data_IF_679071247427
#
_entry.id   IF_679071247427
#
_cell.length_a   1.000
_cell.length_b   1.000
_cell.length_c   1.000
_cell.angle_alpha   90.00
_cell.angle_beta   90.00
_cell.angle_gamma   90.00
#
_symmetry.space_group_name_H-M   'P 1'
#
loop_
_entity.id
_entity.type
_entity.pdbx_description
1 polymer ?
#
# COMPACT_ATOMS: atom_id res chain seq x y z
N UNK A 1 -18.36 15.99 2.26
CA UNK A 1 -18.72 15.25 3.10
C UNK A 1 -17.59 13.79 3.27
N UNK A 2 -17.17 13.67 4.55
CA UNK A 2 -16.08 12.06 4.58
C UNK A 2 -16.50 11.22 3.75
N UNK A 3 -16.07 10.29 2.94
CA UNK A 3 -16.35 9.24 2.14
C UNK A 3 -16.25 8.05 2.85
N UNK A 4 -16.24 7.84 4.63
CA UNK A 4 -16.26 7.21 5.30
C UNK A 4 -16.49 7.75 6.57
N UNK A 5 -17.55 7.20 7.43
CA UNK A 5 -17.29 6.84 8.65
C UNK A 5 -16.80 7.25 9.26
N UNK A 6 -16.02 8.22 10.29
CA UNK A 6 -14.88 7.65 11.26
C UNK A 6 -14.50 7.06 12.09
N UNK A 7 -16.48 6.73 12.92
CA UNK A 7 -15.95 5.35 13.82
C UNK A 7 -15.78 4.14 12.62
N UNK A 8 -16.00 3.91 11.63
CA UNK A 8 -15.54 2.90 10.41
C UNK A 8 -14.30 2.90 9.87
N UNK A 9 -14.00 3.77 10.03
CA UNK A 9 -12.20 3.97 9.67
C UNK A 9 -11.60 3.68 10.20
N UNK A 10 -11.92 3.94 11.85
CA UNK A 10 -11.01 3.97 13.27
C UNK A 10 -11.23 2.05 13.02
N UNK A 11 -12.18 1.41 13.07
CA UNK A 11 -12.41 0.41 13.12
C UNK A 11 -11.68 -1.18 12.26
N UNK A 12 -11.69 -0.34 10.91
CA UNK A 12 -10.77 -1.22 9.86
C UNK A 12 -9.59 -0.71 10.41
N UNK A 13 -8.95 0.49 10.44
CA UNK A 13 -7.82 0.80 11.36
C UNK A 13 -7.01 -0.28 11.96
N UNK A 14 -8.23 -0.65 13.11
CA UNK A 14 -7.68 -1.62 14.12
C UNK A 14 -7.75 -2.87 13.95
N UNK A 15 -8.05 -3.38 13.01
CA UNK A 15 -8.42 -4.67 12.40
C UNK A 15 -6.73 -4.79 11.42
N UNK A 16 -5.99 -4.33 11.26
CA UNK A 16 -5.34 -4.32 10.49
C UNK A 16 -3.95 -4.95 11.50
N UNK A 17 -3.22 -6.00 10.96
CA UNK A 17 -2.40 -6.76 11.65
C UNK A 17 -0.98 -5.59 12.02
N UNK A 18 0.24 -5.86 12.28
CA UNK A 18 1.59 -4.97 13.09
C UNK A 18 1.98 -5.07 11.33
N UNK A 19 2.33 -3.37 10.81
CA UNK A 19 3.03 -3.10 10.00
C UNK A 19 4.12 -3.61 9.74
N UNK A 20 5.30 -3.79 8.56
CA UNK A 20 6.34 -4.62 8.79
C UNK A 20 7.33 -3.02 9.26
N UNK A 21 8.78 -3.20 9.62
CA UNK A 21 9.69 -2.25 10.22
C UNK A 21 9.72 -0.95 8.80
N UNK A 22 9.76 -1.27 7.54
CA UNK A 22 9.96 -0.94 6.42
C UNK A 22 8.56 -0.16 6.22
N UNK A 23 7.30 -0.48 6.47
CA UNK A 23 6.32 -0.09 5.97
C UNK A 23 6.53 1.39 6.92
N UNK A 24 6.96 1.01 7.99
CA UNK A 24 6.78 1.76 9.44
C UNK A 24 7.41 3.40 9.05
N UNK A 25 8.67 2.93 8.64
CA UNK A 25 9.71 3.95 8.58
C UNK A 25 8.82 4.60 7.37
N UNK A 26 8.43 4.23 5.98
CA UNK A 26 7.89 4.62 4.84
C UNK A 26 6.68 5.75 5.16
N UNK A 27 6.14 5.23 6.44
CA UNK A 27 4.31 6.03 6.77
C UNK A 27 5.47 7.43 7.61
N UNK A 28 6.36 6.89 8.28
CA UNK A 28 7.14 8.41 9.40
C UNK A 28 7.66 9.40 8.20
N UNK A 29 8.36 8.59 6.99
CA UNK A 29 8.75 9.81 6.12
C UNK A 29 7.66 10.74 5.55
N UNK A 30 6.95 10.08 4.78
CA UNK A 30 5.63 10.37 4.03
C UNK A 30 4.42 11.43 5.31
N UNK A 31 5.21 11.36 6.40
CA UNK A 31 4.52 12.24 7.39
C UNK A 31 5.30 13.11 7.85
N UNK A 32 6.65 13.10 7.81
CA UNK A 32 7.39 13.87 8.62
C UNK A 32 7.58 15.24 7.00
N UNK A 33 7.66 14.60 5.76
CA UNK A 33 8.02 15.04 4.73
C UNK A 33 6.62 16.30 3.74
N UNK A 34 5.37 15.59 4.50
CA UNK A 34 3.47 15.81 3.90
C UNK A 34 3.92 15.27 2.93
N UNK A 35 4.42 14.08 2.40
CA UNK A 35 4.59 13.59 1.40
C UNK A 35 3.14 12.77 0.88
N UNK A 36 2.39 12.54 0.11
CA UNK A 36 1.07 12.49 -0.14
C UNK A 36 0.87 10.06 -0.60
N UNK A 37 0.51 9.46 0.52
CA UNK A 37 0.27 8.13 -0.04
C UNK A 37 -1.06 7.79 0.09
N UNK A 38 -0.86 6.66 -0.44
CA UNK A 38 -2.69 5.74 0.04
C UNK A 38 -2.68 5.20 1.22
N UNK A 39 -1.64 5.29 2.52
CA UNK A 39 -1.64 5.00 3.54
C UNK A 39 -2.29 3.36 3.31
N UNK A 40 -2.51 2.62 4.73
CA UNK A 40 -2.13 1.10 4.98
C UNK A 40 -3.50 0.39 4.42
N UNK A 41 -4.63 0.90 4.71
CA UNK A 41 -5.60 0.12 4.10
C UNK A 41 -5.55 0.10 2.94
N UNK A 42 -5.42 0.99 2.21
CA UNK A 42 -5.28 0.90 0.47
C UNK A 42 -4.27 0.26 -0.02
N UNK A 43 -3.48 0.20 0.70
CA UNK A 43 -1.85 -0.53 0.44
C UNK A 43 -2.49 -1.66 0.61
N UNK A 44 -2.72 -2.49 1.71
CA UNK A 44 -3.59 -3.98 1.81
C UNK A 44 -4.11 -4.19 0.55
N UNK A 45 -5.48 -3.96 0.18
CA UNK A 45 -6.53 -3.68 -0.97
C UNK A 45 -5.29 -4.12 -2.53
N UNK A 46 -4.89 -3.16 -2.62
CA UNK A 46 -3.78 -3.44 -3.56
C UNK A 46 -2.87 -4.72 -3.78
N UNK A 47 -2.25 -5.36 -2.62
CA UNK A 47 -1.65 -6.97 -2.15
C UNK A 47 -3.08 -7.72 -2.59
N UNK A 48 -3.88 -7.56 -1.90
CA UNK A 48 -4.96 -8.41 -1.98
C UNK A 48 -5.66 -8.73 -3.62
N UNK A 49 -6.08 -7.51 -4.20
CA UNK A 49 -5.62 -7.52 -5.76
C UNK A 49 -5.26 -8.39 -6.71
N UNK A 50 -3.72 -7.74 -6.37
CA UNK A 50 -2.21 -8.56 -6.76
C UNK A 50 -2.40 -9.83 -6.86
N UNK A 51 -2.92 -10.70 -5.61
CA UNK A 51 -3.08 -12.16 -5.12
C UNK A 51 -4.43 -12.65 -5.94
N UNK A 52 -5.23 -11.98 -5.58
CA UNK A 52 -6.68 -12.41 -6.63
C UNK A 52 -6.97 -12.44 -8.18
N UNK A 53 -6.01 -11.70 -8.41
CA UNK A 53 -6.14 -11.57 -10.12
C UNK A 53 -4.82 -12.47 -10.58
N UNK A 54 -3.97 -13.18 -9.53
CA UNK A 54 -2.47 -14.02 -10.09
C UNK A 54 -1.74 -13.20 -10.59
N UNK A 55 -1.53 -11.74 -10.35
CA UNK A 55 -0.72 -10.80 -11.35
C UNK A 55 1.15 -11.52 -11.55
N UNK A 56 1.77 -11.20 -12.25
CA UNK A 56 3.00 -11.85 -12.66
C UNK A 56 3.75 -10.44 -12.91
N UNK A 57 3.29 -9.27 -13.78
CA UNK A 57 3.47 -8.02 -14.32
C UNK A 57 2.61 -7.58 -14.00
N UNK A 58 3.33 -6.26 -13.04
CA UNK A 58 3.01 -4.53 -12.80
C UNK A 58 3.24 -3.54 -13.31
N UNK A 59 2.63 -2.33 -14.22
CA UNK A 59 3.13 -0.83 -14.70
C UNK A 59 2.50 -0.40 -13.47
N UNK A 60 3.56 0.41 -13.18
CA UNK A 60 2.94 1.60 -11.83
C UNK A 60 3.71 3.21 -12.75
N UNK A 61 2.65 4.07 -12.65
CA UNK A 61 2.86 5.50 -13.13
C UNK A 61 2.51 6.23 -12.00
N UNK A 62 3.71 6.88 -11.82
CA UNK A 62 3.69 7.80 -10.57
C UNK A 62 4.20 6.93 -9.35
N UNK A 63 5.27 6.22 -8.93
CA UNK A 63 5.73 5.50 -7.70
C UNK A 63 5.77 6.38 -6.31
N UNK A 64 6.50 7.87 -6.75
CA UNK A 64 6.89 8.06 -5.29
C UNK A 64 8.57 7.99 -4.95
N UNK A 65 8.19 7.58 -3.68
CA UNK A 65 9.24 6.86 -3.35
C UNK A 65 9.06 5.51 -2.73
N UNK A 66 7.60 4.93 -3.65
CA UNK A 66 7.44 3.25 -3.81
C UNK A 66 6.37 2.61 -2.77
N UNK A 67 6.27 3.32 -2.07
CA UNK A 67 4.87 3.42 -0.65
C UNK A 67 3.72 2.32 -1.41
N UNK A 68 3.03 2.73 -2.27
CA UNK A 68 2.03 2.03 -2.93
C UNK A 68 2.43 0.60 -4.17
N UNK A 69 3.94 1.10 -4.13
CA UNK A 69 4.81 -0.02 -5.29
C UNK A 69 5.50 -1.21 -4.11
N UNK A 70 5.55 -0.83 -3.09
CA UNK A 70 5.56 -2.36 -1.97
C UNK A 70 4.87 -3.05 -1.87
N UNK A 71 3.48 -2.37 -1.77
CA UNK A 71 2.09 -3.30 -1.36
C UNK A 71 1.99 -4.06 -2.94
N UNK A 72 2.10 -3.64 -3.95
CA UNK A 72 2.32 -4.61 -5.42
C UNK A 72 2.98 -5.29 -5.26
N UNK A 73 4.09 -4.91 -5.27
CA UNK A 73 5.47 -5.69 -5.14
C UNK A 73 5.42 -7.34 -4.62
N UNK A 74 4.68 -6.78 -2.94
CA UNK A 74 4.60 -8.01 -1.65
C UNK A 74 3.77 -8.71 -2.37
N UNK A 75 2.46 -8.65 -3.18
CA UNK A 75 1.55 -9.28 -3.84
C UNK A 75 2.12 -10.22 -4.57
N UNK A 76 3.40 -10.36 -5.69
CA UNK A 76 4.00 -10.65 -6.89
C UNK A 76 4.35 -11.94 -6.54
N UNK A 77 4.50 -13.03 -7.22
CA UNK A 77 5.75 -14.40 -7.17
C UNK A 77 6.75 -13.82 -6.83
N UNK A 78 7.72 -14.75 -6.52
CA UNK A 78 9.12 -14.36 -6.64
C UNK A 78 10.01 -13.91 -7.71
N UNK A 79 9.32 -14.72 -9.16
CA UNK A 79 9.93 -13.98 -10.56
C UNK A 79 9.36 -13.06 -11.03
N UNK A 80 8.17 -12.48 -10.31
CA UNK A 80 7.39 -11.60 -10.39
C UNK A 80 8.00 -9.67 -10.76
N UNK A 81 7.59 -9.26 -12.14
CA UNK A 81 8.01 -8.18 -12.32
C UNK A 81 7.25 -6.85 -11.92
N UNK A 82 7.68 -5.79 -11.43
CA UNK A 82 7.04 -4.62 -11.53
C UNK A 82 7.80 -3.55 -12.59
N UNK A 83 7.49 -2.74 -13.20
CA UNK A 83 7.67 -1.54 -14.03
C UNK A 83 7.27 -0.35 -13.18
N UNK A 84 8.32 0.59 -12.58
CA UNK A 84 7.67 1.72 -12.59
C UNK A 84 8.82 3.13 -12.65
N UNK A 85 7.72 4.27 -12.65
CA UNK A 85 8.56 5.77 -12.57
C UNK A 85 8.70 6.62 -11.67
#
# INVERSE_FOLDING_TARGET
>A
MPTLEPKIEQYLSDLLPEREPVVQEMEEYAEANQFPIVGPLVGRLCYQMVKSINANTIFEMGSGFGYSTYWLAKGLPDDGKIIFT
#
